data_IF_457048159136
#
_entry.id   IF_457048159136
#
_cell.length_a   1.000
_cell.length_b   1.000
_cell.length_c   1.000
_cell.angle_alpha   90.00
_cell.angle_beta   90.00
_cell.angle_gamma   90.00
#
_symmetry.space_group_name_H-M   'P 1'
#
loop_
_entity.id
_entity.type
_entity.pdbx_description
1 polymer ?
#
# COMPACT_ATOMS: atom_id res chain seq x y z
N UNK A 1 -12.48 -3.18 -14.75
CA UNK A 1 -14.24 -3.24 -14.16
C UNK A 1 -13.76 -2.56 -12.42
N UNK A 2 -15.42 -2.04 -11.86
CA UNK A 2 -15.57 -1.17 -10.82
C UNK A 2 -14.61 -1.84 -9.59
N UNK A 3 -14.38 -3.21 -9.54
CA UNK A 3 -14.05 -3.90 -8.74
C UNK A 3 -12.03 -3.61 -8.63
N UNK A 4 -11.36 -3.11 -9.62
CA UNK A 4 -10.24 -2.51 -9.70
C UNK A 4 -9.54 -1.67 -9.18
N UNK A 5 -11.13 -0.59 -8.82
CA UNK A 5 -10.79 1.40 -7.81
C UNK A 5 -10.94 0.60 -6.71
N UNK A 6 -11.64 -0.41 -6.11
CA UNK A 6 -12.00 -0.73 -4.82
C UNK A 6 -10.96 -0.88 -3.84
N UNK A 7 -11.06 -0.05 -2.76
CA UNK A 7 -9.95 -0.04 -1.75
C UNK A 7 -10.45 -0.57 -0.50
N UNK A 8 -9.65 -1.14 0.37
CA UNK A 8 -10.02 -1.95 1.52
C UNK A 8 -9.37 -1.28 2.35
N UNK A 9 -9.65 -1.05 3.80
CA UNK A 9 -9.52 -0.65 4.89
C UNK A 9 -8.77 -2.01 5.22
N UNK A 10 -7.70 -1.78 6.57
CA UNK A 10 -7.04 -2.65 7.37
C UNK A 10 -7.79 -3.79 7.33
N UNK A 11 -9.23 -3.39 8.22
CA UNK A 11 -10.04 -4.26 8.78
C UNK A 11 -10.36 -5.62 7.77
N UNK A 12 -11.34 -4.86 6.61
CA UNK A 12 -11.65 -5.67 5.40
C UNK A 12 -10.26 -6.22 4.63
N UNK A 13 -9.42 -5.76 4.19
CA UNK A 13 -8.04 -6.53 4.20
C UNK A 13 -8.24 -8.13 4.71
N UNK A 14 -8.30 -7.95 6.23
CA UNK A 14 -7.76 -8.88 7.57
C UNK A 14 -8.85 -10.04 6.77
N UNK A 15 -10.16 -9.39 6.58
CA UNK A 15 -11.22 -10.37 6.41
C UNK A 15 -11.53 -10.95 5.08
N UNK A 16 -10.86 -10.15 4.03
CA UNK A 16 -10.33 -11.06 2.96
C UNK A 16 -9.32 -12.18 2.87
N UNK A 17 -8.44 -12.33 3.80
CA UNK A 17 -7.82 -13.24 4.14
C UNK A 17 -8.43 -14.28 5.14
N UNK A 18 -8.86 -14.05 6.03
CA UNK A 18 -9.54 -15.31 6.98
C UNK A 18 -10.59 -15.81 5.74
N UNK A 19 -11.26 -15.27 5.06
CA UNK A 19 -12.05 -15.81 3.74
C UNK A 19 -11.57 -16.76 3.04
N UNK A 20 -10.52 -16.16 2.46
CA UNK A 20 -9.93 -16.91 1.90
C UNK A 20 -9.21 -18.43 2.31
N UNK A 21 -8.45 -17.88 3.88
CA UNK A 21 -7.81 -19.09 4.74
C UNK A 21 -9.08 -20.16 4.73
N UNK A 22 -10.70 -19.88 5.14
CA UNK A 22 -11.61 -20.39 5.45
C UNK A 22 -12.31 -21.26 4.51
N UNK A 23 -11.78 -20.69 2.71
CA UNK A 23 -12.30 -20.90 2.02
C UNK A 23 -10.96 -22.68 1.40
N UNK A 24 -10.23 -22.85 2.34
CA UNK A 24 -9.13 -23.92 1.95
C UNK A 24 -7.82 -23.80 1.66
N UNK A 25 -7.26 -21.68 1.28
CA UNK A 25 -6.25 -21.66 1.19
C UNK A 25 -5.45 -21.57 2.39
N UNK A 26 -4.31 -22.31 2.70
CA UNK A 26 -3.47 -21.94 3.65
C UNK A 26 -2.95 -20.56 4.14
N UNK A 27 -2.94 -20.33 5.32
CA UNK A 27 -2.04 -18.62 5.27
C UNK A 27 -0.79 -18.87 5.02
N UNK A 28 0.46 -20.05 5.03
CA UNK A 28 1.18 -20.03 4.89
C UNK A 28 1.00 -19.63 3.35
N UNK A 29 0.34 -20.27 2.90
CA UNK A 29 0.38 -20.03 0.76
C UNK A 29 0.25 -18.62 0.39
N UNK A 30 -0.42 -18.09 1.23
CA UNK A 30 -0.30 -16.76 0.86
C UNK A 30 0.79 -15.83 1.12
N UNK A 31 1.31 -15.66 2.30
CA UNK A 31 2.19 -15.47 3.14
C UNK A 31 3.31 -15.65 1.92
N UNK A 32 3.62 -16.98 1.50
CA UNK A 32 4.92 -17.32 0.32
C UNK A 32 4.25 -16.57 -0.74
N UNK A 33 3.14 -16.61 -1.31
CA UNK A 33 2.84 -15.32 -2.50
C UNK A 33 2.83 -13.85 -2.16
N UNK A 34 2.95 -13.49 -1.16
CA UNK A 34 2.83 -12.31 -0.97
C UNK A 34 4.49 -12.00 -0.71
N UNK A 35 5.27 -12.75 -0.02
CA UNK A 35 6.81 -12.65 -0.24
C UNK A 35 7.09 -12.94 -1.82
N UNK A 36 6.71 -13.50 -2.38
CA UNK A 36 7.49 -14.47 -3.58
C UNK A 36 6.94 -12.79 -5.10
N UNK A 37 6.13 -12.29 -4.64
CA UNK A 37 5.48 -11.16 -5.26
C UNK A 37 6.57 -9.83 -5.13
N UNK A 38 6.78 -9.53 -3.72
CA UNK A 38 7.92 -8.62 -3.56
C UNK A 38 9.28 -8.71 -3.54
N UNK A 39 9.56 -10.05 -4.12
CA UNK A 39 11.19 -10.91 -4.08
C UNK A 39 11.28 -10.47 -5.54
N UNK A 40 10.31 -10.62 -6.76
CA UNK A 40 9.88 -10.10 -8.09
C UNK A 40 10.21 -9.14 -8.48
N UNK A 41 9.39 -8.06 -7.63
CA UNK A 41 9.50 -6.34 -7.77
C UNK A 41 10.89 -5.92 -7.95
N UNK A 42 11.32 -6.60 -6.58
CA UNK A 42 12.87 -6.19 -6.20
C UNK A 42 13.43 -6.37 -7.35
N UNK A 43 13.79 -7.44 -7.62
CA UNK A 43 14.83 -8.37 -9.06
C UNK A 43 14.36 -7.66 -10.47
N UNK A 44 13.27 -7.17 -10.29
CA UNK A 44 12.49 -6.58 -11.68
C UNK A 44 13.36 -4.82 -11.39
N UNK A 45 13.54 -4.45 -10.57
CA UNK A 45 13.79 -3.04 -10.51
C UNK A 45 15.57 -2.88 -9.95
N UNK A 46 15.69 -3.80 -9.38
CA UNK A 46 17.54 -4.02 -8.57
C UNK A 46 18.01 -5.16 -9.39
N UNK A 47 19.37 -4.72 -9.56
CA UNK A 47 20.39 -6.03 -9.78
C UNK A 47 21.21 -6.37 -8.36
N UNK A 48 21.25 -7.93 -7.96
CA UNK A 48 21.96 -7.90 -6.94
C UNK A 48 23.25 -7.03 -6.19
N UNK A 49 22.75 -7.27 -4.82
CA UNK A 49 23.24 -5.84 -4.22
C UNK A 49 23.38 -6.57 -2.75
N UNK A 50 24.10 -6.12 -1.58
CA UNK A 50 23.40 -6.16 -0.18
C UNK A 50 22.41 -5.74 0.11
N UNK A 51 21.18 -6.49 0.95
CA UNK A 51 19.97 -6.17 1.22
C UNK A 51 19.67 -6.49 2.57
N UNK A 52 19.24 -5.51 3.85
CA UNK A 52 18.78 -5.74 4.77
C UNK A 52 17.38 -6.02 4.74
N UNK A 53 16.72 -7.38 5.55
CA UNK A 53 15.70 -7.25 5.57
C UNK A 53 15.06 -6.77 6.82
N UNK A 54 14.09 -6.49 6.91
CA UNK A 54 13.53 -6.13 8.36
C UNK A 54 12.32 -6.33 8.87
N UNK A 55 12.36 -8.03 9.65
CA UNK A 55 11.33 -8.53 9.90
C UNK A 55 10.34 -7.84 11.55
N UNK A 56 8.82 -7.75 11.23
CA UNK A 56 8.51 -7.91 12.56
C UNK A 56 7.75 -9.09 13.36
N UNK A 57 6.94 -9.04 14.39
CA UNK A 57 6.98 -10.17 15.24
C UNK A 57 5.60 -11.12 14.59
N UNK A 58 4.99 -10.39 13.26
CA UNK A 58 3.25 -10.27 12.47
C UNK A 58 3.19 -11.18 11.41
N UNK A 59 2.50 -10.92 10.67
CA UNK A 59 2.05 -11.70 9.33
C UNK A 59 3.60 -11.18 8.15
N UNK A 60 3.37 -9.66 8.34
CA UNK A 60 4.23 -8.72 7.33
C UNK A 60 5.97 -9.05 7.76
N UNK A 61 5.70 -9.62 8.79
CA UNK A 61 7.33 -9.94 9.28
C UNK A 61 7.41 -11.39 8.40
N UNK A 62 6.58 -12.00 8.45
CA UNK A 62 6.60 -13.90 7.97
C UNK A 62 7.20 -13.28 6.46
N UNK A 63 6.10 -12.15 6.00
CA UNK A 63 6.36 -12.34 4.27
C UNK A 63 8.00 -11.58 4.21
N UNK A 64 8.67 -11.16 5.43
CA UNK A 64 9.85 -10.59 5.29
C UNK A 64 10.88 -11.51 5.17
N UNK A 65 10.35 -13.10 6.30
CA UNK A 65 11.48 -14.23 6.08
C UNK A 65 11.25 -14.62 4.80
N UNK A 66 10.15 -14.83 4.09
CA UNK A 66 9.58 -15.36 2.53
C UNK A 66 10.50 -14.88 1.69
N UNK A 67 10.83 -13.09 1.66
CA UNK A 67 11.77 -12.40 0.77
C UNK A 67 12.68 -12.59 0.98
N UNK A 68 13.26 -12.70 2.21
CA UNK A 68 14.95 -13.03 2.65
C UNK A 68 15.54 -14.41 1.90
N UNK A 69 14.33 -15.14 2.49
CA UNK A 69 14.84 -16.61 1.62
C UNK A 69 15.03 -16.82 0.33
N UNK A 70 14.08 -16.00 -0.63
CA UNK A 70 13.88 -16.29 -2.26
C UNK A 70 15.10 -15.54 -2.34
N UNK A 71 15.30 -14.17 -2.18
CA UNK A 71 16.39 -12.96 -2.66
C UNK A 71 17.98 -14.03 -2.31
N UNK A 72 17.96 -15.07 -1.10
CA UNK A 72 19.55 -15.42 -0.71
C UNK A 72 19.64 -16.81 -1.73
N UNK A 73 18.40 -17.36 -2.35
CA UNK A 73 18.31 -18.46 -2.89
C UNK A 73 18.47 -17.80 -4.45
N UNK A 74 18.66 -16.72 -4.79
CA UNK A 74 19.05 -16.64 -5.92
C UNK A 74 20.64 -15.28 -5.88
N UNK A 75 21.03 -15.57 -4.93
CA UNK A 75 22.46 -15.12 -4.41
C UNK A 75 22.52 -13.91 -4.35
N UNK A 76 21.32 -13.65 -3.73
CA UNK A 76 21.73 -11.94 -3.05
C UNK A 76 22.66 -12.19 -1.70
N UNK A 77 23.05 -11.08 -1.48
CA UNK A 77 23.96 -11.03 -0.05
C UNK A 77 22.45 -10.18 1.04
N UNK A 78 22.15 -11.54 1.20
CA UNK A 78 20.94 -11.31 2.51
C UNK A 78 21.28 -11.05 4.01
N UNK A 79 21.08 -10.02 4.31
CA UNK A 79 20.95 -10.16 6.31
C UNK A 79 19.91 -9.37 6.79
N UNK A 80 18.99 -10.21 6.99
CA UNK A 80 18.00 -10.74 7.80
C UNK A 80 17.76 -10.33 9.60
N UNK A 81 17.16 -9.31 9.95
CA UNK A 81 17.25 -8.57 11.38
C UNK A 81 15.78 -9.28 11.70
N UNK A 82 15.32 -9.55 12.70
CA UNK A 82 14.17 -9.54 13.49
C UNK A 82 13.84 -8.90 14.92
N UNK A 83 12.54 -8.29 14.79
CA UNK A 83 12.30 -7.68 16.26
C UNK A 83 12.37 -8.49 17.58
N UNK A 84 12.28 -9.20 17.42
CA UNK A 84 11.87 -11.04 18.19
C UNK A 84 12.70 -11.87 17.67
N UNK A 85 12.91 -12.67 18.76
CA UNK A 85 13.65 -14.11 18.16
C UNK A 85 12.45 -14.86 17.55
N UNK A 86 13.48 -15.72 16.53
CA UNK A 86 12.00 -16.59 15.83
C UNK A 86 11.60 -17.48 16.62
N UNK A 87 11.68 -18.12 17.65
CA UNK A 87 11.14 -18.88 18.47
C UNK A 87 10.10 -18.69 19.04
N UNK A 88 9.88 -17.26 18.88
CA UNK A 88 8.51 -16.62 19.71
C UNK A 88 8.18 -16.30 19.04
N UNK A 89 8.11 -16.61 17.18
CA UNK A 89 7.15 -16.17 16.36
C UNK A 89 5.85 -17.34 16.29
N UNK A 90 4.84 -16.87 16.00
CA UNK A 90 3.84 -18.06 15.78
C UNK A 90 2.86 -18.35 14.36
N UNK A 91 2.18 -19.04 13.86
CA UNK A 91 1.64 -19.07 13.06
C UNK A 91 2.28 -19.26 11.40
N UNK A 92 1.66 -18.60 10.64
CA UNK A 92 2.55 -18.57 9.18
C UNK A 92 3.71 -18.38 9.32
N UNK A 93 3.70 -16.89 10.13
CA UNK A 93 5.63 -16.21 10.54
C UNK A 93 6.81 -17.35 11.24
N UNK A 94 6.25 -18.22 11.96
CA UNK A 94 7.11 -18.99 12.38
C UNK A 94 7.07 -20.62 11.37
N UNK A 95 6.20 -20.78 10.57
CA UNK A 95 6.48 -21.64 9.42
C UNK A 95 7.75 -20.79 8.55
N UNK A 96 7.32 -19.61 8.09
CA UNK A 96 8.24 -19.15 7.24
C UNK A 96 9.37 -18.93 7.78
N UNK A 97 9.74 -18.51 9.17
CA UNK A 97 11.03 -18.38 9.53
C UNK A 97 11.76 -19.92 9.57
N UNK A 98 11.28 -20.94 10.03
CA UNK A 98 11.65 -22.25 9.94
C UNK A 98 12.36 -22.37 8.68
N UNK A 99 12.01 -22.08 7.34
CA UNK A 99 12.84 -22.16 5.79
C UNK A 99 13.64 -21.43 5.76
N UNK A 100 14.35 -20.33 6.57
CA UNK A 100 15.15 -19.25 6.65
C UNK A 100 16.50 -20.59 7.56
N UNK A 101 17.99 -20.31 6.04
CA UNK A 101 18.96 -20.91 7.02
C UNK A 101 20.03 -20.16 7.19
N UNK A 102 20.05 -18.91 7.06
CA UNK A 102 21.15 -18.18 7.55
C UNK A 102 21.18 -17.20 8.52
N UNK A 103 22.07 -16.71 9.63
CA UNK A 103 21.87 -15.47 10.19
C UNK A 103 20.62 -14.89 10.14
N UNK A 104 20.30 -14.98 11.81
CA UNK A 104 19.14 -14.01 12.14
C UNK A 104 20.15 -13.37 13.03
N UNK A 105 19.99 -11.96 12.98
CA UNK A 105 20.28 -10.59 13.76
C UNK A 105 19.01 -10.11 14.18
N UNK A 106 19.75 -9.29 15.23
CA UNK A 106 18.90 -8.29 16.10
C UNK A 106 18.48 -7.05 15.38
N UNK A 107 17.18 -6.74 15.66
CA UNK A 107 16.47 -5.45 14.94
C UNK A 107 17.54 -4.49 14.99
N UNK A 108 18.82 -4.16 15.33
CA UNK A 108 19.44 -3.07 15.48
C UNK A 108 20.08 -2.02 14.43
N UNK A 109 20.31 -0.59 14.15
CA UNK A 109 20.59 0.12 13.01
C UNK A 109 21.44 -0.86 12.13
N UNK A 110 22.83 -1.56 13.34
CA UNK A 110 23.97 -1.82 12.43
C UNK A 110 23.45 -2.75 11.25
N UNK A 111 22.59 -3.83 11.46
CA UNK A 111 21.90 -4.05 10.15
C UNK A 111 22.26 -3.41 9.06
N UNK A 112 21.66 -2.32 8.80
CA UNK A 112 22.33 -1.51 7.66
C UNK A 112 23.34 -0.81 7.23
N UNK A 113 24.40 -1.40 7.26
CA UNK A 113 26.12 -1.53 7.65
C UNK A 113 26.34 -1.84 6.28
N UNK A 114 26.83 -1.04 5.33
CA UNK A 114 26.92 -2.13 3.89
C UNK A 114 25.99 -2.57 2.88
N UNK A 115 24.43 -2.15 3.61
CA UNK A 115 23.49 -2.24 3.12
C UNK A 115 23.30 -1.31 1.50
N UNK A 116 22.87 -1.83 0.35
CA UNK A 116 22.28 -1.53 -0.65
C UNK A 116 21.00 -1.61 -1.43
N UNK A 117 19.74 -1.61 -0.29
CA UNK A 117 18.72 -1.93 -0.49
C UNK A 117 18.44 -2.40 1.14
N UNK A 118 17.00 -1.69 1.69
CA UNK A 118 16.43 -2.14 2.83
C UNK A 118 14.95 -2.60 2.23
N UNK A 119 14.59 -3.85 2.95
CA UNK A 119 13.35 -4.09 2.58
C UNK A 119 12.37 -4.13 4.31
N UNK A 120 11.43 -3.50 4.27
CA UNK A 120 10.47 -2.77 5.76
C UNK A 120 9.76 -3.95 5.84
N UNK A 121 9.42 -4.82 6.48
CA UNK A 121 8.60 -6.01 6.87
C UNK A 121 8.13 -5.81 8.35
N UNK A 122 8.84 -4.15 8.81
CA UNK A 122 8.46 -4.38 10.38
C UNK A 122 6.79 -4.60 10.94
N UNK A 123 6.19 -3.67 10.04
CA UNK A 123 4.82 -3.70 9.85
C UNK A 123 3.89 -3.33 9.10
N UNK A 124 2.92 -4.00 8.79
CA UNK A 124 1.52 -3.71 7.32
C UNK A 124 0.87 -2.80 8.19
N UNK A 125 -0.16 -2.64 7.49
CA UNK A 125 -1.24 -1.64 7.64
C UNK A 125 -2.28 -2.05 8.59
N UNK A 126 -2.31 -2.94 9.47
CA UNK A 126 -2.89 -3.44 10.72
C UNK A 126 -2.09 -2.65 11.82
N UNK A 127 -1.64 -1.74 12.09
CA UNK A 127 -0.64 -1.00 13.24
C UNK A 127 -1.94 0.03 13.49
N UNK A 128 -1.91 0.43 14.66
CA UNK A 128 -2.77 1.53 15.17
C UNK A 128 -2.30 2.19 16.23
N UNK A 129 -0.61 1.90 16.59
CA UNK A 129 -0.11 3.11 17.73
C UNK A 129 1.26 3.13 16.63
N UNK A 130 1.70 3.95 16.99
CA UNK A 130 3.10 4.38 17.12
C UNK A 130 4.16 3.52 17.20
N UNK A 131 4.79 3.63 16.26
CA UNK A 131 6.10 2.31 16.69
C UNK A 131 6.87 2.89 17.59
N UNK A 132 7.67 2.30 18.54
CA UNK A 132 8.36 2.31 19.76
C UNK A 132 9.43 1.69 20.26
N UNK A 133 10.67 2.50 20.77
CA UNK A 133 11.84 1.60 21.80
C UNK A 133 12.24 1.22 20.46
N UNK A 134 13.10 -0.27 19.91
CA UNK A 134 13.73 -0.83 19.18
C UNK A 134 13.39 -1.01 17.56
N UNK A 135 12.13 -0.68 18.00
CA UNK A 135 11.19 -0.65 16.01
C UNK A 135 11.51 0.89 15.68
N UNK A 136 11.30 1.62 16.33
CA UNK A 136 11.25 3.38 15.78
C UNK A 136 12.81 3.77 15.62
N UNK A 137 13.77 3.24 16.63
CA UNK A 137 15.06 3.50 16.42
C UNK A 137 15.62 3.12 15.04
N UNK A 138 15.45 1.85 14.90
CA UNK A 138 15.48 1.11 13.33
C UNK A 138 14.78 1.99 12.07
N UNK A 139 13.27 2.41 12.65
CA UNK A 139 12.99 3.12 11.33
C UNK A 139 13.26 4.46 11.07
N UNK A 140 14.04 4.85 12.05
CA UNK A 140 14.85 6.21 12.61
C UNK A 140 15.69 6.46 11.46
N UNK A 141 16.48 4.97 12.14
CA UNK A 141 18.00 4.97 11.01
C UNK A 141 17.89 4.41 9.56
N UNK A 142 16.84 3.84 9.30
CA UNK A 142 16.29 3.66 7.67
C UNK A 142 16.14 4.64 7.09
N UNK A 143 15.12 5.87 7.72
CA UNK A 143 15.36 7.30 7.13
C UNK A 143 16.38 7.96 6.82
N UNK A 144 17.44 7.67 8.07
CA UNK A 144 18.56 8.96 7.83
C UNK A 144 18.80 8.08 6.69
N UNK A 145 19.42 6.89 6.20
CA UNK A 145 20.59 6.02 5.53
C UNK A 145 20.38 6.49 4.45
N UNK A 146 19.39 7.35 3.67
CA UNK A 146 19.17 7.30 2.37
C UNK A 146 19.51 6.29 1.30
N UNK A 147 19.19 4.97 2.09
CA UNK A 147 19.01 3.47 1.20
C UNK A 147 17.70 3.66 0.40
N UNK A 148 17.49 3.05 -0.76
CA UNK A 148 16.09 3.08 -1.23
C UNK A 148 15.06 1.77 -0.23
N UNK A 149 14.21 2.04 -0.36
CA UNK A 149 13.33 0.86 0.72
C UNK A 149 12.40 0.45 -0.04
N UNK A 150 12.20 -0.96 0.40
CA UNK A 150 11.06 -1.61 -0.39
C UNK A 150 10.19 -1.69 0.91
N UNK A 151 9.07 -1.27 1.00
CA UNK A 151 7.94 -1.42 2.03
C UNK A 151 7.17 -2.77 1.66
N UNK A 152 6.68 -3.90 2.51
CA UNK A 152 5.92 -4.83 1.94
C UNK A 152 4.38 -4.47 3.08
N UNK A 153 3.55 -4.41 2.27
CA UNK A 153 2.02 -3.78 1.95
C UNK A 153 2.09 -2.46 2.51
N UNK A 154 2.68 -1.65 3.56
CA UNK A 154 2.37 -0.34 3.45
C UNK A 154 4.24 -0.06 4.27
N UNK A 155 4.71 1.36 3.96
CA UNK A 155 5.94 1.68 5.04
C UNK A 155 5.58 1.82 6.78
N UNK A 156 6.27 1.21 7.00
CA UNK A 156 6.31 0.93 8.47
C UNK A 156 6.49 2.03 9.43
N UNK A 157 5.35 2.19 10.35
CA UNK A 157 4.63 3.36 11.22
C UNK A 157 4.04 4.40 10.04
N UNK A 158 3.07 4.02 9.06
CA UNK A 158 2.11 4.84 8.39
C UNK A 158 0.94 3.78 9.26
N UNK A 159 0.02 4.47 9.10
CA UNK A 159 -1.84 4.04 9.10
C UNK A 159 -2.59 3.92 8.07
N UNK A 160 -2.52 2.63 7.75
CA UNK A 160 -3.17 2.18 6.12
C UNK A 160 -4.51 2.79 6.17
N UNK A 161 -5.25 3.15 7.07
CA UNK A 161 -6.58 3.50 6.67
C UNK A 161 -6.98 5.02 6.41
N UNK A 162 -5.92 5.53 7.31
CA UNK A 162 -5.85 7.25 7.07
C UNK A 162 -4.75 7.82 6.35
N UNK A 163 -3.57 6.84 5.95
CA UNK A 163 -2.38 7.28 5.62
C UNK A 163 -1.61 8.82 6.55
N UNK A 164 -1.78 8.68 7.94
CA UNK A 164 -1.41 9.75 8.78
C UNK A 164 -0.01 8.90 8.87
N UNK A 165 0.77 9.32 9.98
CA UNK A 165 2.07 9.16 10.34
C UNK A 165 2.54 9.31 11.77
N UNK A 166 2.05 8.65 12.98
CA UNK A 166 1.83 9.28 14.35
C UNK A 166 4.11 9.48 14.49
N UNK A 167 4.49 8.91 13.98
CA UNK A 167 6.07 8.90 13.78
C UNK A 167 6.78 8.98 12.99
N UNK A 168 8.29 8.93 12.87
CA UNK A 168 9.07 8.81 12.05
C UNK A 168 8.35 7.60 10.98
N UNK A 169 8.35 7.98 9.35
CA UNK A 169 8.24 7.05 8.31
C UNK A 169 9.25 6.95 7.03
N UNK A 170 10.18 5.75 7.23
CA UNK A 170 11.00 6.06 5.81
C UNK A 170 10.31 5.70 4.52
N UNK A 171 10.95 7.07 3.83
CA UNK A 171 9.77 6.72 2.23
C UNK A 171 10.39 5.63 1.53
N UNK A 172 9.77 5.04 1.13
CA UNK A 172 10.06 4.00 0.13
C UNK A 172 10.35 4.23 -1.04
N UNK A 173 11.06 3.61 -1.90
CA UNK A 173 10.86 3.84 -3.23
C UNK A 173 10.19 2.92 -4.12
N UNK A 174 9.79 1.99 -3.21
CA UNK A 174 8.90 0.80 -3.60
C UNK A 174 8.05 0.55 -2.92
N UNK A 175 6.43 0.46 -2.60
CA UNK A 175 5.62 -0.51 -1.59
C UNK A 175 5.03 -1.27 -2.43
N UNK A 176 4.74 -2.79 -2.11
CA UNK A 176 4.35 -4.04 -2.60
C UNK A 176 3.37 -3.90 -1.82
N UNK A 177 2.09 -3.97 -2.15
CA UNK A 177 0.63 -4.21 -1.10
C UNK A 177 0.14 -4.89 -1.60
N UNK A 178 -0.72 -5.77 -1.48
CA UNK A 178 -1.64 -7.12 -1.67
C UNK A 178 -2.86 -6.92 -1.73
N UNK A 179 -3.55 -7.51 -2.97
CA UNK A 179 -4.75 -7.63 -3.29
C UNK A 179 -5.75 -6.17 -3.75
N UNK A 180 -5.56 -5.39 -2.81
CA UNK A 180 -6.01 -3.74 -3.23
C UNK A 180 -4.86 -3.15 -2.45
N UNK A 181 -5.22 -1.75 -2.50
CA UNK A 181 -4.77 -0.69 -2.28
C UNK A 181 -5.81 -0.14 -0.80
N UNK A 182 -4.90 0.39 -0.08
CA UNK A 182 -5.55 0.75 1.23
C UNK A 182 -5.63 2.60 0.80
N UNK A 183 -6.88 2.93 1.68
CA UNK A 183 -6.55 4.66 1.67
C UNK A 183 -5.25 5.23 1.78
N UNK A 184 -4.39 5.08 2.60
CA UNK A 184 -3.36 5.16 3.17
C UNK A 184 -2.35 5.43 1.97
N UNK A 185 -2.79 4.80 0.86
CA UNK A 185 -1.82 4.66 -0.26
C UNK A 185 -1.97 5.79 -1.10
N UNK A 186 -3.24 6.63 -0.93
CA UNK A 186 -3.43 7.49 -1.57
C UNK A 186 -3.60 8.98 -1.16
N UNK A 187 -4.08 8.58 0.29
CA UNK A 187 -3.85 10.06 0.80
C UNK A 187 -2.78 10.88 1.58
N UNK A 188 -2.74 11.32 1.81
CA UNK A 188 -1.77 12.42 2.37
C UNK A 188 -1.35 12.81 3.88
N UNK A 189 -0.08 12.30 4.38
CA UNK A 189 1.18 12.06 3.73
C UNK A 189 1.64 11.30 3.17
N UNK A 190 0.91 9.72 3.71
CA UNK A 190 1.04 8.55 3.30
C UNK A 190 1.16 7.91 2.02
N UNK A 191 0.84 8.52 0.67
CA UNK A 191 0.74 8.91 -0.59
C UNK A 191 2.57 9.02 -0.90
N UNK A 192 2.97 10.04 -0.64
CA UNK A 192 4.13 10.40 -0.70
C UNK A 192 5.34 9.79 -0.17
N UNK A 193 5.29 8.88 1.16
CA UNK A 193 5.74 7.97 2.22
C UNK A 193 5.51 6.71 1.09
N UNK A 194 4.84 6.09 0.39
CA UNK A 194 4.89 4.85 -0.07
C UNK A 194 5.86 4.61 -1.48
N UNK A 195 5.88 6.06 -2.02
CA UNK A 195 6.43 6.52 -3.22
C UNK A 195 5.78 5.08 -4.58
N UNK A 196 6.08 4.64 -5.67
CA UNK A 196 5.59 3.61 -6.44
C UNK A 196 4.67 2.80 -5.80
N UNK A 197 3.58 2.82 -5.78
CA UNK A 197 2.94 1.33 -4.85
C UNK A 197 2.01 0.52 -6.40
N UNK A 198 2.65 -0.79 -6.17
CA UNK A 198 2.49 -2.02 -6.47
C UNK A 198 1.46 -2.59 -5.88
N UNK A 199 0.71 -3.61 -6.41
CA UNK A 199 -0.72 -4.06 -6.04
C UNK A 199 -0.19 -5.71 -6.73
N UNK A 200 0.17 -6.64 -6.10
CA UNK A 200 0.14 -8.32 -6.31
C UNK A 200 -0.72 -8.58 -5.98
N UNK A 201 -1.91 -9.82 -6.93
CA UNK A 201 -2.37 -10.73 -6.74
C UNK A 201 -1.96 -11.63 -6.01
N UNK A 202 -2.12 -12.22 -4.97
CA UNK A 202 -1.61 -13.12 -3.90
C UNK A 202 -2.44 -14.30 -4.34
N UNK A 203 -3.46 -14.46 -4.50
CA UNK A 203 -4.96 -15.42 -4.93
C UNK A 203 -6.17 -15.35 -3.64
N UNK A 204 -6.09 -14.11 -3.52
CA UNK A 204 -7.48 -13.80 -3.04
C UNK A 204 -8.54 -13.44 -3.98
N UNK A 205 -10.00 -14.51 -4.26
CA UNK A 205 -10.70 -14.39 -5.04
C UNK A 205 -11.59 -13.25 -5.32
N UNK A 206 -11.96 -12.52 -6.26
CA UNK A 206 -12.86 -11.56 -6.33
C UNK A 206 -14.24 -12.08 -5.44
N UNK A 207 -14.62 -13.28 -5.36
CA UNK A 207 -16.01 -13.66 -4.03
C UNK A 207 -15.79 -13.08 -3.31
N UNK A 208 -14.11 -12.89 -2.49
CA UNK A 208 -13.93 -12.46 -1.16
C UNK A 208 -14.23 -10.60 -1.20
N UNK A 209 -14.00 -9.97 -2.34
CA UNK A 209 -14.08 -8.64 -2.64
C UNK A 209 -15.99 -8.22 -2.60
N UNK A 210 -16.54 -9.28 -3.16
CA UNK A 210 -18.07 -9.40 -3.63
C UNK A 210 -18.73 -9.34 -2.23
N UNK A 211 -18.39 -10.31 -1.30
CA UNK A 211 -19.03 -10.59 0.25
C UNK A 211 -18.14 -9.43 1.19
N UNK A 212 -17.00 -8.83 1.15
CA UNK A 212 -17.10 -7.99 1.86
C UNK A 212 -17.72 -6.31 1.12
N UNK A 213 -17.90 -6.43 0.28
CA UNK A 213 -18.61 -5.03 -0.36
C UNK A 213 -18.18 -3.29 -0.09
N UNK A 214 -17.00 -3.35 -0.68
CA UNK A 214 -16.00 -2.01 -0.12
C UNK A 214 -17.05 -0.90 -1.03
N UNK A 215 -16.65 -0.03 0.37
CA UNK A 215 -16.93 1.13 0.44
C UNK A 215 -16.48 2.39 -0.48
N UNK A 216 -15.07 2.31 -0.23
CA UNK A 216 -14.05 3.34 -1.19
C UNK A 216 -13.67 2.51 -2.01
N UNK A 217 -13.39 3.69 -2.63
CA UNK A 217 -12.90 3.19 -4.16
C UNK A 217 -11.87 4.55 -4.52
N UNK A 218 -10.31 3.67 -5.14
CA UNK A 218 -9.94 5.28 -6.19
C UNK A 218 -10.79 5.81 -7.13
N UNK A 219 -10.72 7.38 -7.23
CA UNK A 219 -11.46 8.24 -8.21
C UNK A 219 -10.60 7.76 -9.14
N UNK A 220 -11.55 7.09 -10.47
CA UNK A 220 -10.98 7.46 -11.63
C UNK A 220 -12.57 7.14 -12.65
N UNK A 221 -12.43 7.70 -13.88
CA UNK A 221 -13.36 7.58 -14.85
C UNK A 221 -14.46 6.57 -14.75
N UNK A 222 -14.51 4.72 -14.90
CA UNK A 222 -15.07 4.30 -14.54
C UNK A 222 -16.44 4.10 -13.32
N UNK A 223 -15.92 4.92 -12.34
CA UNK A 223 -16.73 5.22 -11.07
C UNK A 223 -17.92 6.15 -11.95
N UNK A 224 -17.38 7.37 -12.81
CA UNK A 224 -18.64 8.28 -12.43
C UNK A 224 -18.84 8.72 -14.50
N UNK A 225 -18.08 7.96 -15.21
CA UNK A 225 -18.17 8.05 -16.96
C UNK A 225 -20.19 7.43 -17.59
N UNK A 226 -19.99 6.60 -16.94
CA UNK A 226 -21.77 6.53 -17.40
C UNK A 226 -22.55 7.29 -17.35
N UNK A 227 -22.57 8.29 -15.70
CA UNK A 227 -22.93 9.02 -14.61
C UNK A 227 -22.84 10.27 -15.99
N UNK A 228 -21.94 10.71 -16.57
CA UNK A 228 -22.06 12.18 -17.04
C UNK A 228 -23.02 12.46 -18.34
N UNK A 229 -23.27 13.39 -18.23
CA UNK A 229 -24.43 14.02 -19.06
C UNK A 229 -23.85 13.50 -20.44
N UNK A 230 -24.77 13.01 -21.79
CA UNK A 230 -24.28 13.13 -22.67
C UNK A 230 -25.66 13.97 -23.46
N UNK A 231 -25.27 14.85 -24.53
CA UNK A 231 -26.02 15.72 -25.12
C UNK A 231 -26.77 15.34 -26.24
N UNK A 232 -27.86 14.46 -25.96
CA UNK A 232 -28.88 14.24 -27.63
C UNK A 232 -28.90 15.00 -28.48
N UNK A 233 -28.77 14.50 -29.45
CA UNK A 233 -29.33 15.09 -30.68
C UNK A 233 -30.66 15.83 -30.91
N UNK A 234 -31.54 15.64 -29.63
CA UNK A 234 -32.82 16.27 -29.71
C UNK A 234 -33.20 17.28 -28.55
N UNK A 235 -31.86 17.37 -27.93
CA UNK A 235 -31.86 18.19 -26.78
C UNK A 235 -31.71 19.55 -27.05
N UNK A 236 -32.42 20.65 -26.48
CA UNK A 236 -32.11 22.10 -26.41
C UNK A 236 -31.73 23.05 -25.24
N UNK A 237 -31.07 23.85 -25.75
CA UNK A 237 -30.63 24.82 -24.29
C UNK A 237 -31.15 24.71 -22.53
N UNK A 238 -32.72 24.59 -22.87
CA UNK A 238 -33.08 24.25 -21.64
C UNK A 238 -33.26 22.93 -21.19
N UNK A 239 -33.32 21.66 -21.62
CA UNK A 239 -32.88 20.64 -20.78
C UNK A 239 -31.59 20.69 -19.98
N UNK A 240 -30.71 21.21 -20.98
CA UNK A 240 -29.18 21.16 -20.31
C UNK A 240 -28.67 22.09 -19.14
N UNK A 241 -29.68 22.28 -18.57
CA UNK A 241 -29.82 23.13 -16.99
C UNK A 241 -29.57 24.70 -17.40
N UNK A 242 -29.78 25.39 -16.56
CA UNK A 242 -29.42 27.01 -16.31
C UNK A 242 -29.30 27.40 -14.95
N UNK A 243 -27.71 27.09 -14.70
CA UNK A 243 -26.81 27.49 -13.61
C UNK A 243 -26.76 28.85 -13.21
N UNK A 244 -26.87 29.64 -11.50
CA UNK A 244 -27.15 30.55 -11.60
C UNK A 244 -25.96 30.79 -10.79
N UNK A 245 -24.75 31.53 -10.91
CA UNK A 245 -23.08 31.58 -10.25
C UNK A 245 -23.16 33.16 -9.26
N UNK A 246 -23.51 32.99 -8.46
CA UNK A 246 -23.48 33.99 -7.62
C UNK A 246 -21.68 34.48 -7.21
N UNK A 247 -21.32 35.64 -7.25
CA UNK A 247 -20.15 35.93 -7.20
C UNK A 247 -19.59 37.00 -6.44
N UNK A 248 -18.59 37.54 -5.47
CA UNK A 248 -18.54 38.92 -4.78
C UNK A 248 -17.75 39.61 -5.97
N UNK A 249 -17.75 40.98 -5.50
CA UNK A 249 -17.33 41.86 -6.48
C UNK A 249 -15.57 41.98 -6.46
N UNK A 250 -15.39 41.51 -5.80
CA UNK A 250 -13.48 41.63 -5.24
C UNK A 250 -12.77 40.34 -6.44
N UNK A 251 -13.60 39.38 -6.02
CA UNK A 251 -12.60 38.30 -6.99
C UNK A 251 -13.67 38.15 -7.85
N UNK A 252 -13.74 38.84 -8.74
CA UNK A 252 -14.24 38.64 -9.98
C UNK A 252 -13.94 37.24 -11.06
N UNK A 253 -12.61 37.14 -10.98
CA UNK A 253 -11.82 35.68 -11.60
C UNK A 253 -12.43 34.70 -10.91
N UNK A 254 -12.95 33.99 -9.98
CA UNK A 254 -13.48 33.40 -9.60
C UNK A 254 -15.02 32.72 -10.27
N UNK A 255 -15.79 34.03 -10.73
CA UNK A 255 -17.25 33.88 -11.39
C UNK A 255 -16.62 33.19 -12.84
N UNK A 256 -15.76 33.77 -13.22
CA UNK A 256 -15.28 33.69 -15.02
C UNK A 256 -14.83 32.03 -14.79
N UNK A 257 -14.11 31.28 -13.79
CA UNK A 257 -13.45 30.47 -13.86
C UNK A 257 -14.99 29.40 -13.73
N UNK A 258 -15.62 29.35 -12.81
CA UNK A 258 -16.88 28.46 -12.90
C UNK A 258 -17.90 28.39 -13.58
N UNK A 259 -17.89 29.94 -14.11
CA UNK A 259 -18.54 30.07 -15.83
C UNK A 259 -18.17 29.58 -16.77
N UNK A 260 -16.83 29.38 -16.70
CA UNK A 260 -16.22 28.30 -17.90
C UNK A 260 -16.29 26.91 -17.66
N UNK A 261 -16.27 26.42 -16.32
CA UNK A 261 -16.24 25.28 -16.44
C UNK A 261 -17.44 24.59 -16.77
N UNK A 262 -19.02 25.19 -16.08
CA UNK A 262 -20.41 25.06 -16.54
C UNK A 262 -20.35 24.78 -17.72
N UNK A 263 -20.05 25.78 -18.45
CA UNK A 263 -20.05 25.76 -20.23
C UNK A 263 -19.44 24.18 -20.98
N UNK A 264 -18.35 24.20 -20.29
CA UNK A 264 -17.45 23.14 -20.82
C UNK A 264 -17.99 22.21 -20.43
N UNK A 265 -18.71 21.75 -19.10
CA UNK A 265 -19.53 20.49 -18.75
C UNK A 265 -20.77 20.46 -19.21
N UNK A 266 -21.49 21.24 -19.68
CA UNK A 266 -22.69 20.61 -20.50
C UNK A 266 -23.66 21.96 -20.58
N UNK A 267 -23.93 22.86 -19.53
CA UNK A 267 -24.50 23.56 -19.04
C UNK A 267 -25.25 24.69 -20.32
N UNK A 268 -26.64 24.42 -20.56
CA UNK A 268 -27.19 25.01 -21.84
C UNK A 268 -27.38 26.95 -21.45
N UNK A 269 -27.42 27.08 -20.78
CA UNK A 269 -27.88 28.69 -19.79
C UNK A 269 -26.72 28.80 -18.96
N UNK A 270 -26.36 29.49 -18.79
CA UNK A 270 -25.71 30.20 -17.73
C UNK A 270 -25.73 32.08 -16.83
N UNK A 271 -25.79 32.09 -16.03
CA UNK A 271 -26.36 33.36 -15.41
C UNK A 271 -25.09 33.78 -14.38
#
# INVERSE_FOLDING_TARGET
MLSDLALLTAAEMGEADRRTIAGGTPGIVLMERAGAAVARAIRARWSPRPVAVLCGPGNNGGDGWVIARLLAGQGWPVRLASLVPAKVLKGDAAEAAALWKGKVEGADPAVLDGAGLVVDALFGAGLNRAPEGRAAALIEAVARSGLPVVAVDVPSGLFGDDGSAPGRVAPAALTVTFFRRKPGHLLLPGRTLCGETRVADIGIEAAALEAIGPRLHENGPALWRAALPHAAATQHKYDRGHPLILAGGSLTGAARLAARAARRTGAGLLT
#
